data_IF_315798138996
#
_entry.id   IF_315798138996
#
_cell.length_a   1.000
_cell.length_b   1.000
_cell.length_c   1.000
_cell.angle_alpha   90.00
_cell.angle_beta   90.00
_cell.angle_gamma   90.00
#
_symmetry.space_group_name_H-M   'P 1'
#
loop_
_entity.id
_entity.type
_entity.pdbx_description
1 polymer ?
#
# COMPACT_ATOMS: atom_id res chain seq x y z
N UNK A 1 7.68 -13.48 24.72
CA UNK A 1 6.62 -12.85 23.99
C UNK A 1 6.77 -11.38 23.86
N UNK A 2 7.16 -10.77 23.37
CA UNK A 2 6.73 -9.46 23.25
C UNK A 2 5.98 -8.59 23.04
N UNK A 3 4.74 -7.99 23.38
CA UNK A 3 3.79 -7.53 23.39
C UNK A 3 4.01 -6.65 22.46
N UNK A 4 3.93 -6.30 20.88
CA UNK A 4 3.81 -4.85 20.21
C UNK A 4 2.90 -4.38 20.68
N UNK A 5 3.27 -3.40 21.41
CA UNK A 5 1.19 -2.51 21.93
C UNK A 5 0.73 -1.80 20.54
N UNK A 6 0.97 -1.80 19.47
CA UNK A 6 0.72 -1.15 18.54
C UNK A 6 1.07 -1.40 17.27
N UNK A 7 0.21 -2.21 16.52
CA UNK A 7 0.01 -2.04 14.94
C UNK A 7 -0.23 -0.95 14.33
N UNK A 8 0.35 -0.12 13.77
CA UNK A 8 0.22 1.82 13.73
C UNK A 8 -0.38 1.87 12.32
N UNK A 9 0.25 1.09 11.13
CA UNK A 9 -0.06 1.25 9.69
C UNK A 9 -0.36 0.08 8.71
N UNK A 10 -1.53 -0.02 8.44
CA UNK A 10 -1.36 -1.03 7.10
C UNK A 10 -1.19 -0.36 6.04
N UNK A 11 -0.44 -1.11 5.18
CA UNK A 11 0.46 -0.13 3.90
C UNK A 11 0.62 -1.59 2.99
N UNK A 12 0.29 -1.22 1.73
CA UNK A 12 0.23 -2.14 0.55
C UNK A 12 1.28 -1.55 -0.17
N UNK A 13 2.18 -2.91 -0.93
CA UNK A 13 3.24 -2.95 -1.91
C UNK A 13 2.89 -3.20 -3.03
N UNK A 14 2.95 -2.73 -4.19
CA UNK A 14 2.63 -3.28 -5.68
C UNK A 14 3.40 -2.31 -6.27
N UNK A 15 3.38 -2.99 -7.82
CA UNK A 15 4.15 -2.22 -8.81
C UNK A 15 2.94 -1.39 -9.48
N UNK A 16 3.29 -0.58 -10.20
CA UNK A 16 2.15 0.45 -10.90
C UNK A 16 2.04 -0.33 -11.68
N UNK A 17 0.74 -0.73 -12.55
CA UNK A 17 0.59 -1.26 -13.67
C UNK A 17 1.24 -0.45 -15.09
N UNK A 18 1.17 0.46 -14.83
CA UNK A 18 1.64 1.22 -15.90
C UNK A 18 2.81 1.38 -16.16
N UNK A 19 3.92 1.97 -15.13
CA UNK A 19 5.31 2.54 -15.36
C UNK A 19 6.06 1.29 -14.96
N UNK A 20 5.49 0.37 -13.71
CA UNK A 20 6.07 -0.56 -13.11
C UNK A 20 6.93 -0.47 -12.37
N UNK A 21 7.31 0.97 -11.46
CA UNK A 21 7.82 1.64 -10.46
C UNK A 21 7.03 1.20 -9.35
N UNK A 22 7.45 0.47 -8.33
CA UNK A 22 7.68 -0.13 -7.28
C UNK A 22 6.96 1.26 -6.20
N UNK A 23 5.78 0.58 -5.43
CA UNK A 23 5.29 1.61 -4.63
C UNK A 23 4.60 1.52 -3.35
N UNK A 24 4.42 1.96 -2.33
CA UNK A 24 3.97 1.68 -1.15
C UNK A 24 2.63 2.28 -0.13
N UNK A 25 1.86 2.29 -0.60
CA UNK A 25 0.78 2.86 -0.12
C UNK A 25 -0.06 2.83 1.30
N UNK A 26 -0.24 3.65 1.97
CA UNK A 26 -1.10 3.19 3.07
C UNK A 26 -2.78 3.08 2.91
N UNK A 27 -3.26 2.35 3.28
CA UNK A 27 -4.79 1.75 3.72
C UNK A 27 -5.40 2.83 3.06
N UNK A 28 -5.47 3.66 3.56
CA UNK A 28 -5.75 5.62 3.61
C UNK A 28 -5.72 5.98 2.05
N UNK A 29 -4.66 5.35 1.41
CA UNK A 29 -4.12 6.20 0.41
C UNK A 29 -4.61 5.01 -1.25
N UNK A 30 -5.46 4.69 -1.15
CA UNK A 30 -6.16 3.44 -1.95
C UNK A 30 -7.85 3.28 -1.44
N UNK A 31 -8.28 3.81 -2.76
CA UNK A 31 -10.12 3.77 -2.71
C UNK A 31 -9.77 2.85 -3.42
N UNK A 32 -10.76 1.93 -2.55
CA UNK A 32 -11.81 0.50 -3.32
C UNK A 32 -12.61 0.75 -4.37
N UNK A 33 -12.92 0.35 -5.15
CA UNK A 33 -14.02 0.79 -6.11
C UNK A 33 -14.59 -0.55 -6.19
N UNK A 34 -16.00 -1.19 -6.06
CA UNK A 34 -16.47 -2.78 -5.97
C UNK A 34 -15.75 -3.36 -5.23
N UNK A 35 -14.89 -3.53 -4.61
CA UNK A 35 -13.96 -4.85 -3.61
C UNK A 35 -13.30 -5.39 -4.89
N UNK A 36 -12.81 -5.26 -5.83
CA UNK A 36 -11.97 -6.08 -7.13
C UNK A 36 -10.61 -5.10 -6.92
N UNK A 37 -11.01 -3.86 -7.41
CA UNK A 37 -9.96 -3.10 -7.62
C UNK A 37 -9.70 -1.67 -6.99
N UNK A 38 -8.86 -1.53 -6.58
CA UNK A 38 -8.40 -0.07 -6.10
C UNK A 38 -7.93 1.25 -7.05
N UNK A 39 -8.66 2.10 -6.72
CA UNK A 39 -7.71 3.51 -7.49
C UNK A 39 -6.60 4.20 -6.09
N UNK A 40 -5.37 4.60 -7.16
CA UNK A 40 -4.49 5.45 -6.06
C UNK A 40 -3.64 6.38 -7.43
N UNK A 41 -3.21 7.63 -6.86
CA UNK A 41 -2.24 8.09 -7.34
C UNK A 41 -1.22 7.71 -7.93
N UNK A 42 -0.58 7.32 -8.97
CA UNK A 42 1.33 7.06 -9.24
C UNK A 42 1.69 8.12 -9.28
N UNK A 43 2.53 8.39 -8.35
CA UNK A 43 3.71 9.62 -8.53
C UNK A 43 4.24 9.54 -9.83
N UNK A 44 4.67 8.19 -10.02
CA UNK A 44 5.63 8.73 -11.30
C UNK A 44 5.02 8.22 -12.72
N UNK A 45 3.49 8.37 -12.71
CA UNK A 45 2.89 8.51 -13.69
C UNK A 45 2.32 9.77 -13.72
N UNK A 46 2.24 11.04 -12.72
CA UNK A 46 1.62 12.04 -12.22
C UNK A 46 0.04 11.67 -12.69
N UNK A 47 -0.30 10.49 -12.69
CA UNK A 47 -1.85 10.13 -12.69
C UNK A 47 -2.77 9.22 -11.77
N UNK A 48 -3.70 9.34 -11.73
CA UNK A 48 -4.88 8.06 -11.08
C UNK A 48 -4.63 6.97 -12.17
N UNK A 49 -4.36 5.82 -11.51
CA UNK A 49 -4.23 4.39 -11.58
C UNK A 49 -5.23 3.74 -10.43
N UNK A 50 -5.33 2.20 -11.28
CA UNK A 50 -6.22 1.16 -10.55
C UNK A 50 -5.10 0.11 -10.91
N UNK A 51 -5.11 -0.49 -10.04
CA UNK A 51 -4.68 -2.25 -9.34
C UNK A 51 -5.60 -2.72 -9.03
N UNK A 52 -5.69 -4.22 -9.25
CA UNK A 52 -6.44 -5.04 -8.59
C UNK A 52 -5.75 -5.70 -7.05
N UNK A 53 -6.77 -5.85 -6.33
CA UNK A 53 -6.21 -6.04 -4.56
C UNK A 53 -5.59 -7.10 -5.30
N UNK A 54 -6.12 -8.38 -5.50
CA UNK A 54 -4.88 -9.51 -6.13
C UNK A 54 -3.12 -9.22 -6.50
N UNK A 55 -3.04 -7.85 -7.12
CA UNK A 55 -1.69 -7.12 -7.49
C UNK A 55 -0.99 -6.81 -6.01
N UNK A 56 -1.89 -6.84 -4.87
CA UNK A 56 -0.93 -5.74 -3.99
C UNK A 56 -0.83 -6.89 -2.97
N UNK A 57 0.37 -6.22 -1.74
CA UNK A 57 1.05 -7.31 -0.69
C UNK A 57 0.92 -6.58 0.33
N UNK A 58 -0.02 -6.89 1.23
CA UNK A 58 -0.19 -6.07 2.67
C UNK A 58 1.55 -6.37 3.49
N UNK A 59 1.63 -5.49 3.97
CA UNK A 59 2.31 -4.87 5.28
C UNK A 59 2.08 -4.47 6.43
N UNK A 60 1.90 -4.77 7.43
CA UNK A 60 1.87 -4.46 8.72
C UNK A 60 2.99 -3.90 9.69
N UNK A 61 2.99 -2.70 9.68
CA UNK A 61 4.00 -1.87 10.32
C UNK A 61 3.69 -1.11 11.64
N UNK A 62 4.82 -2.11 12.24
CA UNK A 62 4.94 -1.60 13.77
C UNK A 62 5.76 -0.70 14.35
N UNK A 63 5.11 0.43 15.20
CA UNK A 63 6.05 0.94 16.09
C UNK A 63 7.12 0.62 16.80
N UNK A 64 8.64 1.06 16.12
CA UNK A 64 10.13 0.23 16.46
C UNK A 64 10.97 0.22 15.35
N UNK A 65 10.04 -0.43 14.46
CA UNK A 65 11.01 -1.26 13.33
C UNK A 65 11.62 -0.09 12.11
N UNK A 66 11.71 1.35 12.56
CA UNK A 66 12.52 2.36 11.86
C UNK A 66 13.73 2.79 12.59
N UNK A 67 13.99 2.17 13.95
CA UNK A 67 15.35 2.15 14.36
C UNK A 67 16.77 1.47 13.71
N UNK A 68 16.83 1.56 12.96
CA UNK A 68 18.47 1.45 12.29
C UNK A 68 18.59 2.80 11.71
#
# INVERSE_FOLDING_TARGET
MKIIDIAVKKVYRFNCPNCQSRLEADSKEVVDIGGKVCKFHCPMCRKERYIAWSDMRKKIVYEGENTQ
#
